data_IF_899732987520
#
_entry.id   IF_899732987520
#
_cell.length_a   1.000
_cell.length_b   1.000
_cell.length_c   1.000
_cell.angle_alpha   90.00
_cell.angle_beta   90.00
_cell.angle_gamma   90.00
#
_symmetry.space_group_name_H-M   'P 1'
#
loop_
_entity.id
_entity.type
_entity.pdbx_description
1 polymer ?
#
# COMPACT_ATOMS: atom_id res chain seq x y z
N UNK A 1 48.77 -11.50 20.63
CA UNK A 1 48.04 -10.29 20.18
C UNK A 1 47.04 -11.29 19.11
N UNK A 2 46.21 -11.77 19.60
CA UNK A 2 45.29 -12.83 18.56
C UNK A 2 43.69 -11.57 18.28
N UNK A 3 44.10 -11.82 16.94
CA UNK A 3 43.01 -10.75 15.89
C UNK A 3 41.92 -11.79 15.75
N UNK A 4 40.36 -11.07 16.58
CA UNK A 4 39.37 -11.41 16.68
C UNK A 4 38.44 -10.82 14.97
N UNK A 5 38.59 -11.55 14.50
CA UNK A 5 37.56 -11.37 13.35
C UNK A 5 36.34 -11.39 13.50
N UNK A 6 35.79 -10.22 13.82
CA UNK A 6 34.30 -10.13 13.90
C UNK A 6 34.03 -10.45 12.32
N UNK A 7 32.73 -11.27 12.68
CA UNK A 7 32.02 -11.93 11.28
C UNK A 7 30.80 -10.86 11.39
N UNK A 8 30.74 -10.42 10.47
CA UNK A 8 29.39 -9.35 9.99
C UNK A 8 28.64 -10.44 8.99
N UNK A 9 27.55 -10.82 9.79
CA UNK A 9 26.44 -11.25 9.45
C UNK A 9 25.59 -10.49 8.81
N UNK A 10 25.55 -10.21 7.59
CA UNK A 10 24.96 -9.55 6.40
C UNK A 10 23.06 -10.41 6.35
N UNK A 11 22.33 -9.80 7.58
CA UNK A 11 20.99 -10.11 7.28
C UNK A 11 20.53 -9.62 5.70
N UNK A 12 20.64 -11.06 4.98
CA UNK A 12 19.42 -10.68 3.82
C UNK A 12 18.63 -9.78 4.15
N UNK A 13 17.68 -8.74 4.28
CA UNK A 13 16.67 -7.84 4.44
C UNK A 13 16.23 -8.49 3.39
N UNK A 14 15.01 -9.14 2.85
CA UNK A 14 14.11 -9.03 1.36
C UNK A 14 14.15 -7.53 0.94
N UNK A 15 14.81 -6.92 0.16
CA UNK A 15 14.21 -5.82 -0.78
C UNK A 15 12.79 -6.36 -1.22
N UNK A 16 12.12 -5.99 -0.67
CA UNK A 16 10.65 -5.79 -0.80
C UNK A 16 10.42 -5.11 -1.57
N UNK A 17 10.29 -4.54 -3.04
CA UNK A 17 10.47 -3.14 -3.23
C UNK A 17 8.74 -2.48 -2.62
N UNK A 18 7.98 -3.39 -2.31
CA UNK A 18 6.28 -3.19 -1.70
C UNK A 18 6.62 -3.50 0.07
N UNK A 19 5.78 -2.69 0.69
CA UNK A 19 5.29 -2.79 2.12
C UNK A 19 3.94 -3.91 1.53
N UNK A 20 3.94 -4.69 2.53
CA UNK A 20 3.03 -5.99 2.97
C UNK A 20 2.38 -5.48 4.26
N UNK A 21 1.33 -5.16 4.56
CA UNK A 21 0.47 -4.47 6.13
C UNK A 21 -1.19 -5.37 5.95
N UNK A 22 -1.47 -6.06 7.03
CA UNK A 22 -2.87 -6.27 7.55
C UNK A 22 -3.22 -5.18 7.70
N UNK A 23 -4.32 -4.57 7.26
CA UNK A 23 -5.47 -4.07 7.93
C UNK A 23 -6.78 -4.56 7.65
N UNK A 24 -6.94 -4.76 9.33
CA UNK A 24 -8.29 -5.29 9.57
C UNK A 24 -8.80 -6.66 8.71
N UNK A 25 -9.25 -6.98 7.96
CA UNK A 25 -9.68 -8.11 6.95
C UNK A 25 -9.04 -8.17 5.91
N UNK A 26 -8.21 -7.32 5.51
CA UNK A 26 -7.45 -6.66 4.16
C UNK A 26 -6.16 -6.98 4.25
N UNK A 27 -5.27 -7.41 3.22
CA UNK A 27 -3.99 -7.61 3.10
C UNK A 27 -3.21 -6.53 2.17
N UNK A 28 -2.76 -5.01 2.11
CA UNK A 28 -2.62 -3.85 1.70
C UNK A 28 -0.85 -3.96 1.10
N UNK A 29 -0.50 -4.34 -0.14
CA UNK A 29 0.71 -4.30 -0.74
C UNK A 29 1.08 -3.04 -1.63
N UNK A 30 1.52 -2.22 -0.51
CA UNK A 30 1.87 -0.61 -1.22
C UNK A 30 2.68 -0.60 -1.61
N UNK A 31 3.74 0.19 -2.95
CA UNK A 31 4.87 0.60 -3.13
C UNK A 31 5.27 1.94 -4.25
N UNK A 32 5.85 1.93 -5.31
CA UNK A 32 6.25 2.35 -6.33
C UNK A 32 5.99 1.55 -7.43
N UNK A 33 5.19 2.21 -8.53
CA UNK A 33 4.94 1.01 -9.73
C UNK A 33 5.75 0.61 -10.33
N UNK A 34 7.27 1.57 -10.23
CA UNK A 34 8.61 1.12 -10.52
C UNK A 34 9.49 0.94 -10.02
N UNK A 35 10.32 0.14 -9.46
CA UNK A 35 11.22 0.09 -8.08
C UNK A 35 12.68 -0.33 -8.81
N UNK A 36 13.87 0.74 -8.64
CA UNK A 36 14.24 1.87 -7.80
C UNK A 36 12.95 3.33 -8.26
N UNK A 37 12.43 3.75 -7.88
CA UNK A 37 11.68 4.95 -7.95
C UNK A 37 12.76 6.08 -8.00
N UNK A 38 12.71 6.82 -9.16
CA UNK A 38 13.52 7.61 -9.89
C UNK A 38 13.18 9.44 -9.52
N UNK A 39 13.63 10.34 -9.39
CA UNK A 39 13.67 11.77 -9.57
C UNK A 39 13.06 12.11 -11.32
N UNK A 40 12.23 12.62 -11.63
CA UNK A 40 11.93 13.24 -12.75
C UNK A 40 11.51 12.24 -14.28
N UNK A 41 11.36 11.19 -13.30
CA UNK A 41 10.49 9.74 -14.12
C UNK A 41 9.12 9.60 -13.51
N UNK A 42 8.43 9.18 -14.55
CA UNK A 42 6.83 9.15 -14.18
C UNK A 42 7.11 7.73 -13.55
N UNK A 43 6.30 7.65 -12.38
CA UNK A 43 5.93 6.89 -11.17
C UNK A 43 4.72 6.96 -10.45
N UNK A 44 4.79 6.49 -9.86
CA UNK A 44 3.44 6.77 -8.98
C UNK A 44 3.10 5.66 -7.74
N UNK A 45 1.54 5.65 -7.06
CA UNK A 45 1.41 4.15 -6.08
C UNK A 45 1.32 3.35 -7.26
N UNK A 46 1.41 1.90 -6.81
CA UNK A 46 1.25 0.53 -6.65
C UNK A 46 0.64 0.03 -5.43
N UNK A 47 -0.67 -0.43 -5.79
CA UNK A 47 -1.58 -0.85 -4.57
C UNK A 47 -2.08 -1.92 -5.26
N UNK A 48 -2.44 -3.13 -4.42
CA UNK A 48 -2.80 -4.15 -4.24
C UNK A 48 -3.48 -4.53 -2.88
N UNK A 49 -4.72 -4.73 -3.53
CA UNK A 49 -5.30 -5.02 -2.09
C UNK A 49 -5.84 -6.47 -2.46
N UNK A 50 -6.01 -7.68 -1.53
CA UNK A 50 -6.93 -8.84 -0.97
C UNK A 50 -7.50 -8.80 0.37
N UNK A 51 -8.15 -9.49 0.12
CA UNK A 51 -9.05 -9.77 1.21
C UNK A 51 -8.91 -11.33 1.72
N UNK A 52 -8.94 -11.85 3.18
CA UNK A 52 -8.77 -12.88 3.30
C UNK A 52 -10.04 -13.54 3.74
N UNK A 53 -10.74 -13.89 2.65
CA UNK A 53 -12.13 -14.88 2.67
C UNK A 53 -11.94 -16.11 3.65
N UNK A 54 -12.88 -15.74 4.90
CA UNK A 54 -13.06 -16.85 5.71
C UNK A 54 -14.24 -17.53 4.75
N UNK A 55 -14.18 -18.82 5.09
CA UNK A 55 -15.25 -19.98 4.20
C UNK A 55 -16.74 -19.22 4.13
N UNK A 56 -17.40 -18.19 5.13
CA UNK A 56 -18.43 -17.66 4.63
C UNK A 56 -18.85 -16.36 3.42
N UNK A 57 -17.87 -15.91 2.80
CA UNK A 57 -18.11 -15.00 1.91
C UNK A 57 -18.32 -15.26 0.58
N UNK A 58 -17.76 -16.38 0.35
CA UNK A 58 -18.12 -16.75 -1.25
C UNK A 58 -19.38 -17.79 -1.46
N UNK A 59 -20.42 -18.33 -0.41
CA UNK A 59 -20.84 -19.56 -0.30
C UNK A 59 -19.66 -20.57 -0.15
N UNK A 60 -20.40 -21.72 0.30
CA UNK A 60 -19.36 -23.02 0.32
C UNK A 60 -18.55 -23.31 -1.07
N UNK A 61 -17.37 -23.46 -1.01
CA UNK A 61 -16.16 -24.02 -1.91
C UNK A 61 -16.82 -25.05 -1.68
N UNK A 62 -17.38 -25.82 -2.78
CA UNK A 62 -18.16 -27.26 -2.54
C UNK A 62 -17.14 -27.97 -2.87
N UNK A 63 -16.07 -27.77 -3.52
CA UNK A 63 -14.86 -28.55 -3.72
C UNK A 63 -13.98 -28.82 -2.73
N UNK A 64 -14.16 -27.44 -1.38
CA UNK A 64 -13.50 -27.85 -0.54
C UNK A 64 -14.32 -28.97 0.19
N UNK A 65 -12.91 -29.38 1.19
CA UNK A 65 -13.14 -30.42 2.06
C UNK A 65 -14.47 -30.70 3.26
N UNK A 66 -15.29 -31.32 3.57
CA UNK A 66 -15.89 -30.71 4.66
C UNK A 66 -17.02 -30.03 4.49
N UNK A 67 -16.38 -28.74 3.55
CA UNK A 67 -17.08 -27.44 3.71
C UNK A 67 -18.84 -27.21 3.72
N UNK A 68 -19.18 -27.90 2.92
CA UNK A 68 -20.71 -28.32 3.46
C UNK A 68 -21.75 -29.23 4.46
N UNK A 69 -21.03 -30.11 4.32
CA UNK A 69 -21.71 -31.40 5.37
C UNK A 69 -20.44 -32.31 5.97
N UNK A 70 -20.43 -32.90 6.77
CA UNK A 70 -19.66 -34.11 7.36
C UNK A 70 -20.08 -34.30 9.16
N UNK A 71 -20.24 -36.09 8.19
CA UNK A 71 -20.59 -36.51 9.65
C UNK A 71 -19.43 -36.89 10.47
N UNK A 72 -19.96 -37.24 12.11
CA UNK A 72 -19.52 -37.91 12.70
C UNK A 72 -19.24 -39.78 11.91
N UNK A 73 -18.03 -40.11 12.69
CA UNK A 73 -17.76 -41.33 12.39
C UNK A 73 -19.31 -42.62 12.77
N UNK A 74 -19.95 -42.95 11.69
CA UNK A 74 -20.97 -44.11 11.69
C UNK A 74 -20.45 -45.40 11.72
N UNK A 75 -20.66 -46.01 12.64
CA UNK A 75 -20.75 -47.06 13.32
C UNK A 75 -22.05 -48.01 12.39
N UNK A 76 -21.92 -49.30 11.94
CA UNK A 76 -22.69 -49.97 11.15
C UNK A 76 -23.69 -49.82 11.85
N UNK A 77 -24.85 -49.58 10.86
CA UNK A 77 -26.45 -49.30 11.11
C UNK A 77 -26.47 -47.92 11.72
N UNK A 78 -25.50 -46.98 11.86
CA UNK A 78 -25.59 -45.51 12.24
C UNK A 78 -26.45 -44.25 10.98
N UNK A 79 -26.66 -43.76 11.32
CA UNK A 79 -26.98 -42.54 9.95
C UNK A 79 -26.71 -40.79 10.56
N UNK A 80 -26.32 -40.46 9.54
CA UNK A 80 -26.19 -38.80 9.75
C UNK A 80 -27.28 -38.07 8.43
N UNK A 81 -28.13 -37.51 8.72
CA UNK A 81 -29.16 -36.55 7.64
C UNK A 81 -28.08 -35.24 7.64
N UNK A 82 -28.44 -34.42 6.32
CA UNK A 82 -28.45 -33.40 5.92
C UNK A 82 -29.69 -32.59 5.48
N UNK A 83 -30.01 -31.38 5.64
CA UNK A 83 -30.92 -30.93 4.75
C UNK A 83 -30.59 -29.70 4.09
N UNK A 84 -30.43 -30.04 2.53
CA UNK A 84 -30.14 -29.19 1.56
C UNK A 84 -30.28 -28.01 1.55
N UNK A 85 -29.66 -26.72 1.87
CA UNK A 85 -30.04 -25.33 1.87
C UNK A 85 -30.51 -24.91 0.09
N UNK A 86 -31.07 -23.72 0.33
CA UNK A 86 -31.61 -22.77 -0.84
C UNK A 86 -30.34 -21.98 -1.89
N UNK A 87 -29.60 -22.40 -0.67
CA UNK A 87 -27.83 -21.73 -1.32
C UNK A 87 -27.12 -22.08 -1.99
N UNK A 88 -27.47 -23.70 -2.24
CA UNK A 88 -26.80 -24.56 -2.79
C UNK A 88 -27.78 -24.99 -4.49
N UNK A 89 -28.64 -23.87 -4.28
CA UNK A 89 -29.41 -24.21 -6.14
C UNK A 89 -28.91 -24.21 -6.62
N UNK A 90 -29.02 -25.45 -7.94
CA UNK A 90 -27.52 -25.36 -9.31
C UNK A 90 -26.70 -25.72 -9.49
N UNK A 91 -25.94 -26.22 -8.01
CA UNK A 91 -25.01 -26.42 -7.59
C UNK A 91 -25.27 -27.91 -7.80
N UNK A 92 -23.51 -28.63 -8.43
CA UNK A 92 -23.24 -30.20 -8.19
C UNK A 92 -22.05 -30.19 -6.90
N UNK A 93 -22.56 -30.64 -5.96
CA UNK A 93 -21.68 -31.29 -5.08
C UNK A 93 -20.80 -32.55 -4.94
N UNK A 94 -19.84 -32.43 -4.94
CA UNK A 94 -18.74 -33.95 -4.53
C UNK A 94 -19.32 -34.52 -2.88
N UNK A 95 -19.62 -35.68 -2.83
CA UNK A 95 -19.01 -36.34 -1.25
C UNK A 95 -18.54 -37.62 -0.89
N UNK A 96 -17.78 -38.25 -0.22
CA UNK A 96 -16.79 -39.24 0.05
C UNK A 96 -16.77 -39.73 1.29
N UNK A 97 -16.22 -40.82 1.85
CA UNK A 97 -16.52 -41.25 3.10
C UNK A 97 -14.55 -41.01 3.27
N UNK A 98 -13.89 -40.55 4.69
CA UNK A 98 -12.91 -40.46 5.05
C UNK A 98 -12.59 -42.03 5.11
N UNK A 99 -13.25 -43.01 5.20
CA UNK A 99 -12.55 -44.16 6.11
C UNK A 99 -12.39 -44.95 5.02
N UNK A 100 -12.79 -44.58 3.34
CA UNK A 100 -12.74 -45.34 2.06
C UNK A 100 -12.91 -44.45 1.18
N UNK A 101 -11.58 -43.64 0.47
CA UNK A 101 -11.95 -42.90 -0.71
C UNK A 101 -11.73 -42.87 -1.53
N UNK A 102 -12.41 -44.97 -1.82
CA UNK A 102 -12.88 -44.80 -2.89
C UNK A 102 -14.32 -44.61 -3.24
N UNK A 103 -15.44 -44.73 -2.08
CA UNK A 103 -16.50 -44.01 -2.43
C UNK A 103 -16.91 -42.77 -2.40
N UNK A 104 -17.22 -42.41 -3.46
CA UNK A 104 -17.53 -41.22 -4.02
C UNK A 104 -18.92 -41.10 -4.64
N UNK A 105 -19.17 -40.31 -4.58
CA UNK A 105 -20.78 -40.03 -4.92
C UNK A 105 -21.14 -37.88 -5.48
N UNK A 106 -22.12 -38.02 -5.69
CA UNK A 106 -22.84 -36.95 -6.43
C UNK A 106 -24.23 -36.13 -5.53
N UNK A 107 -24.27 -35.60 -5.14
CA UNK A 107 -25.20 -34.55 -4.90
C UNK A 107 -25.61 -33.27 -6.00
N UNK A 108 -26.74 -33.43 -7.30
CA UNK A 108 -26.98 -32.30 -7.86
C UNK A 108 -28.70 -31.66 -7.18
N UNK A 109 -28.13 -30.42 -7.07
CA UNK A 109 -29.21 -29.26 -6.49
C UNK A 109 -30.21 -29.03 -7.49
N UNK A 110 -31.45 -29.21 -7.62
CA UNK A 110 -31.86 -29.12 -8.43
C UNK A 110 -33.48 -28.56 -8.42
N UNK A 111 -34.41 -27.80 -8.63
CA UNK A 111 -35.75 -27.28 -8.69
C UNK A 111 -36.40 -28.36 -9.58
N UNK A 112 -35.67 -28.76 -10.91
CA UNK A 112 -36.58 -29.88 -11.75
C UNK A 112 -36.27 -31.39 -10.99
N UNK A 113 -35.51 -31.28 -9.99
CA UNK A 113 -35.74 -32.68 -9.41
C UNK A 113 -37.04 -33.27 -9.09
N UNK A 114 -37.09 -34.62 -8.90
CA UNK A 114 -38.58 -35.46 -8.44
C UNK A 114 -39.09 -34.73 -7.03
N UNK A 115 -39.95 -34.59 -6.59
CA UNK A 115 -39.83 -33.85 -5.11
C UNK A 115 -39.99 -35.04 -4.28
N UNK A 116 -39.24 -34.76 -2.59
CA UNK A 116 -38.97 -35.77 -2.20
C UNK A 116 -38.77 -34.81 -0.88
N UNK A 117 -39.04 -35.36 0.19
CA UNK A 117 -38.98 -35.12 1.69
C UNK A 117 -37.95 -35.26 2.00
N UNK A 118 -37.30 -36.81 1.98
CA UNK A 118 -35.82 -37.43 2.08
C UNK A 118 -35.51 -38.21 0.94
N UNK A 119 -34.01 -38.22 0.90
CA UNK A 119 -32.92 -39.46 0.04
C UNK A 119 -32.26 -39.66 1.03
N UNK A 120 -32.75 -41.49 0.54
CA UNK A 120 -31.58 -42.58 1.58
C UNK A 120 -30.39 -42.72 0.82
N UNK A 121 -29.52 -42.86 1.49
CA UNK A 121 -28.32 -43.20 0.83
C UNK A 121 -27.74 -44.21 1.82
N UNK A 122 -27.38 -45.64 1.16
CA UNK A 122 -26.70 -46.62 2.36
C UNK A 122 -25.05 -46.48 1.45
N UNK A 123 -24.36 -46.72 2.74
CA UNK A 123 -22.89 -46.98 2.51
C UNK A 123 -22.32 -48.43 2.69
N UNK A 124 -21.91 -49.09 1.84
CA UNK A 124 -21.39 -50.20 1.76
C UNK A 124 -20.30 -50.57 1.63
N UNK A 125 -19.19 -51.71 1.47
CA UNK A 125 -17.91 -51.51 1.50
C UNK A 125 -17.26 -51.06 0.31
N UNK A 126 -17.70 -51.08 -0.50
CA UNK A 126 -17.24 -51.38 -2.15
C UNK A 126 -17.98 -49.76 -2.62
N UNK A 127 -19.42 -49.53 -2.27
CA UNK A 127 -20.16 -48.41 -3.16
C UNK A 127 -20.90 -47.91 -2.04
N UNK A 128 -21.12 -46.35 -2.75
CA UNK A 128 -22.45 -45.55 -2.01
C UNK A 128 -23.83 -45.86 -3.10
N UNK A 129 -24.83 -46.48 -2.46
CA UNK A 129 -26.35 -46.18 -2.62
C UNK A 129 -27.59 -45.96 -2.57
N UNK A 130 -27.94 -44.99 -3.62
CA UNK A 130 -27.36 -44.34 -4.72
C UNK A 130 -26.07 -43.39 -4.79
N UNK A 131 -24.98 -43.16 -5.41
CA UNK A 131 -24.08 -42.54 -5.21
C UNK A 131 -24.39 -41.28 -5.35
N UNK A 132 -24.93 -41.17 -7.00
CA UNK A 132 -25.27 -39.89 -7.55
C UNK A 132 -26.70 -39.91 -7.14
N UNK A 133 -26.92 -38.42 -6.72
CA UNK A 133 -28.54 -38.19 -6.62
C UNK A 133 -29.13 -36.68 -6.92
N UNK A 134 -30.05 -36.42 -7.47
CA UNK A 134 -30.29 -35.12 -8.19
C UNK A 134 -31.76 -34.50 -6.74
N UNK A 135 -31.68 -33.63 -6.24
CA UNK A 135 -32.54 -33.27 -5.01
C UNK A 135 -32.90 -31.87 -4.75
N UNK A 136 -34.05 -31.59 -4.25
CA UNK A 136 -34.25 -30.23 -4.52
C UNK A 136 -33.99 -29.15 -3.21
N UNK A 137 -34.04 -28.31 -2.90
CA UNK A 137 -33.86 -27.37 -2.35
C UNK A 137 -35.04 -27.83 -0.72
N UNK A 138 -34.15 -28.14 0.29
CA UNK A 138 -35.17 -28.19 1.69
C UNK A 138 -35.18 -29.94 1.34
N UNK A 139 -34.70 -30.92 0.10
CA UNK A 139 -34.65 -31.96 0.56
C UNK A 139 -33.60 -32.53 1.65
N UNK A 140 -34.15 -33.91 2.67
CA UNK A 140 -33.05 -33.98 4.12
C UNK A 140 -32.32 -35.03 3.32
N UNK A 141 -30.83 -35.56 3.31
CA UNK A 141 -30.12 -36.58 2.42
C UNK A 141 -29.83 -37.29 3.79
N UNK A 142 -30.36 -38.53 3.98
CA UNK A 142 -29.73 -39.29 4.68
C UNK A 142 -29.02 -40.42 4.89
N UNK A 143 -27.60 -40.57 5.02
CA UNK A 143 -26.77 -41.80 4.86
C UNK A 143 -26.78 -42.14 6.02
N UNK A 144 -27.30 -43.68 5.54
CA UNK A 144 -27.20 -44.84 6.89
C UNK A 144 -25.73 -46.34 6.48
N UNK A 145 -24.86 -46.14 7.37
CA UNK A 145 -24.05 -47.15 7.45
C UNK A 145 -23.92 -48.78 7.48
N UNK A 146 -24.02 -49.54 6.12
CA UNK A 146 -23.89 -50.34 5.87
C UNK A 146 -22.96 -51.61 5.49
N UNK A 147 -21.66 -50.51 5.99
CA UNK A 147 -20.54 -50.98 5.22
C UNK A 147 -20.25 -52.02 6.67
N UNK A 148 -19.18 -52.82 6.90
CA UNK A 148 -18.95 -54.01 7.70
C UNK A 148 -17.55 -52.72 8.64
N UNK A 149 -17.18 -51.82 8.73
CA UNK A 149 -16.62 -50.83 8.99
C UNK A 149 -16.82 -49.59 9.25
N UNK A 150 -16.47 -48.58 9.98
CA UNK A 150 -16.95 -47.38 10.38
C UNK A 150 -16.51 -46.72 9.27
N UNK A 151 -17.66 -45.73 8.90
CA UNK A 151 -17.34 -44.93 7.79
C UNK A 151 -18.22 -43.31 7.96
N UNK A 152 -17.93 -42.52 7.35
CA UNK A 152 -18.24 -40.99 6.79
C UNK A 152 -19.01 -40.74 5.69
N UNK A 153 -19.65 -39.50 5.60
CA UNK A 153 -20.22 -39.06 4.86
C UNK A 153 -19.81 -37.45 4.79
N UNK A 154 -18.94 -36.96 3.93
CA UNK A 154 -18.12 -35.55 3.70
C UNK A 154 -18.26 -35.26 2.39
N UNK A 155 -18.95 -33.84 2.47
CA UNK A 155 -18.76 -33.21 0.95
C UNK A 155 -17.56 -32.72 0.68
N UNK A 156 -17.51 -32.84 -0.35
CA UNK A 156 -16.25 -32.24 -0.92
C UNK A 156 -15.13 -33.21 -1.80
N UNK A 157 -14.24 -32.83 -2.40
CA UNK A 157 -13.15 -33.96 -3.01
C UNK A 157 -12.18 -35.06 -1.55
N UNK A 158 -12.12 -36.13 -2.34
CA UNK A 158 -11.37 -36.66 -1.33
C UNK A 158 -9.65 -36.55 -0.90
N UNK A 159 -9.50 -35.70 -0.07
CA UNK A 159 -8.09 -35.76 -0.17
C UNK A 159 -6.84 -36.54 -1.04
N UNK A 160 -6.18 -35.91 -1.63
CA UNK A 160 -5.53 -36.82 -2.67
C UNK A 160 -4.44 -37.36 -1.57
N UNK A 161 -4.21 -38.98 -1.48
CA UNK A 161 -3.15 -38.95 -0.14
C UNK A 161 -1.73 -38.64 -0.26
N UNK A 162 -1.58 -37.63 0.70
CA UNK A 162 0.03 -37.12 0.43
C UNK A 162 0.06 -35.64 0.71
N UNK A 163 -1.19 -34.84 0.84
CA UNK A 163 -1.36 -33.48 0.67
C UNK A 163 -2.26 -32.90 2.14
N UNK A 164 -1.81 -33.06 3.26
CA UNK A 164 -1.76 -32.30 4.39
C UNK A 164 -2.44 -30.85 4.05
N UNK A 165 -3.36 -30.19 3.03
CA UNK A 165 -3.65 -28.81 3.37
C UNK A 165 -4.57 -28.37 4.52
N UNK A 166 -3.14 -27.63 4.98
CA UNK A 166 -3.59 -26.68 6.24
C UNK A 166 -4.20 -25.91 5.06
N UNK A 167 -6.00 -25.32 5.68
CA UNK A 167 -6.54 -24.59 4.57
C UNK A 167 -5.69 -23.11 4.40
N UNK A 168 -5.12 -22.89 3.06
CA UNK A 168 -4.62 -21.89 2.36
C UNK A 168 -5.57 -21.05 2.06
N UNK A 169 -5.56 -19.54 2.91
CA UNK A 169 -6.70 -18.41 3.32
C UNK A 169 -6.50 -18.27 2.09
N UNK A 170 -7.38 -18.11 0.84
CA UNK A 170 -7.67 -17.74 0.20
C UNK A 170 -7.86 -16.19 0.12
N UNK A 171 -6.87 -15.63 -0.31
CA UNK A 171 -6.71 -13.91 -0.62
C UNK A 171 -7.62 -13.92 -1.99
N UNK A 172 -9.03 -12.98 -1.50
CA UNK A 172 -9.99 -12.57 -3.22
C UNK A 172 -9.45 -11.04 -3.01
N UNK A 173 -9.48 -10.79 -4.54
CA UNK A 173 -8.83 -9.02 -4.44
C UNK A 173 -10.37 -8.37 -4.51
N UNK A 174 -9.71 -6.91 -3.79
CA UNK A 174 -10.99 -6.71 -4.03
C UNK A 174 -11.05 -5.07 -5.31
N UNK A 175 -12.07 -4.91 -5.60
CA UNK A 175 -12.16 -4.21 -6.67
C UNK A 175 -13.73 -2.98 -6.34
N UNK A 176 -13.65 -2.34 -6.92
CA UNK A 176 -14.55 -0.82 -7.19
C UNK A 176 -13.95 0.00 -6.41
N UNK A 177 -12.56 0.24 -5.54
CA UNK A 177 -12.26 1.09 -4.69
C UNK A 177 -11.87 2.51 -5.49
N UNK A 178 -11.59 2.37 -6.87
CA UNK A 178 -11.53 3.88 -6.89
C UNK A 178 -12.66 4.78 -7.17
N UNK A 179 -13.81 4.57 -6.84
CA UNK A 179 -14.74 5.38 -6.55
C UNK A 179 -14.56 5.65 -4.76
N UNK A 180 -14.04 4.90 -4.10
CA UNK A 180 -14.14 4.97 -2.53
C UNK A 180 -13.20 5.03 -1.44
N UNK A 181 -11.47 4.96 -2.56
CA UNK A 181 -10.49 5.29 -2.00
C UNK A 181 -9.90 6.11 -2.42
N UNK A 182 -9.06 7.57 -1.91
CA UNK A 182 -8.22 8.44 -2.10
C UNK A 182 -6.69 8.08 -1.96
N UNK A 183 -6.02 8.44 -2.57
CA UNK A 183 -4.65 8.54 -2.64
C UNK A 183 -3.80 9.84 -2.14
N UNK A 184 -2.81 9.95 -1.34
CA UNK A 184 -1.99 11.20 -0.81
C UNK A 184 -0.78 10.76 -0.71
N UNK A 185 -0.32 11.88 -1.27
CA UNK A 185 1.53 11.74 -1.44
C UNK A 185 2.10 12.73 -0.65
N UNK A 186 2.91 12.81 0.54
CA UNK A 186 3.63 13.54 0.95
C UNK A 186 5.30 13.33 1.10
N UNK A 187 5.71 14.14 0.87
CA UNK A 187 7.41 14.84 0.39
C UNK A 187 7.96 14.77 2.12
N UNK A 188 8.45 14.62 2.43
CA UNK A 188 8.55 14.28 4.06
C UNK A 188 9.47 15.34 4.63
N UNK A 189 10.54 15.13 3.55
CA UNK A 189 11.50 16.68 3.83
C UNK A 189 11.01 18.16 3.24
N UNK A 190 9.68 18.42 3.08
CA UNK A 190 8.88 19.27 2.11
C UNK A 190 7.80 19.56 2.98
N UNK A 191 7.17 18.33 3.60
CA UNK A 191 5.73 18.61 4.38
C UNK A 191 4.48 18.98 3.06
N UNK A 192 5.25 19.29 1.74
CA UNK A 192 4.23 19.12 0.57
C UNK A 192 3.15 18.33 -0.07
N UNK A 193 2.04 17.90 0.08
CA UNK A 193 0.81 17.20 -0.08
C UNK A 193 0.76 17.31 -1.32
N UNK A 194 -0.14 16.10 -1.54
CA UNK A 194 -1.14 16.22 -3.06
C UNK A 194 -1.96 14.71 -2.67
N UNK A 195 -3.26 15.13 -3.12
CA UNK A 195 -4.04 14.07 -3.27
C UNK A 195 -4.84 13.68 -4.21
N UNK A 196 -4.92 12.68 -4.59
CA UNK A 196 -5.29 12.22 -6.30
C UNK A 196 -6.32 10.92 -5.77
N UNK A 197 -6.85 10.53 -7.30
CA UNK A 197 -7.76 9.30 -6.75
C UNK A 197 -6.85 8.24 -7.45
N UNK A 198 -7.61 7.15 -7.38
CA UNK A 198 -6.40 6.35 -7.69
C UNK A 198 -7.58 5.19 -8.87
N UNK A 199 -7.35 4.43 -9.57
CA UNK A 199 -7.48 4.16 -10.98
C UNK A 199 -6.74 2.14 -10.99
N UNK A 200 -8.67 1.87 -11.08
CA UNK A 200 -8.20 0.38 -11.16
C UNK A 200 -7.23 -0.19 -12.79
N UNK A 201 -6.43 -1.38 -12.69
CA UNK A 201 -6.01 -1.78 -13.79
C UNK A 201 -6.55 -2.90 -14.67
N UNK A 202 -6.91 -2.32 -16.05
CA UNK A 202 -7.52 -3.36 -16.36
C UNK A 202 -6.75 -5.16 -16.50
N UNK A 203 -7.86 -6.01 -16.18
CA UNK A 203 -7.85 -7.43 -16.28
C UNK A 203 -6.53 -7.68 -15.25
N UNK A 204 -6.28 -7.19 -13.88
CA UNK A 204 -5.45 -7.13 -12.69
C UNK A 204 -6.30 -6.97 -11.58
N UNK A 205 -7.57 -7.48 -11.46
CA UNK A 205 -8.30 -7.59 -9.76
C UNK A 205 -7.43 -7.33 -8.36
N UNK A 206 -8.41 -6.34 -7.88
CA UNK A 206 -7.72 -5.41 -6.76
C UNK A 206 -6.11 -4.87 -6.96
N UNK A 207 -5.93 -4.81 -8.09
CA UNK A 207 -4.66 -3.64 -8.54
C UNK A 207 -5.06 -2.40 -8.96
N UNK A 208 -4.73 -1.36 -8.38
CA UNK A 208 -4.68 0.12 -8.03
C UNK A 208 -3.49 0.90 -8.18
N UNK A 209 -3.38 1.87 -9.31
CA UNK A 209 -2.46 2.54 -9.54
C UNK A 209 -2.91 4.50 -9.64
N UNK A 210 -2.17 5.45 -9.52
CA UNK A 210 -2.13 6.66 -9.28
C UNK A 210 -0.87 7.68 -9.42
N UNK A 211 -0.80 7.74 -10.74
CA UNK A 211 0.54 8.24 -11.73
C UNK A 211 1.07 9.21 -10.62
N UNK A 212 2.61 9.74 -10.71
CA UNK A 212 2.71 10.84 -10.19
C UNK A 212 4.38 10.87 -10.81
N UNK A 213 5.15 12.27 -11.08
CA UNK A 213 6.72 12.79 -11.84
C UNK A 213 6.86 12.99 -9.91
N UNK A 214 7.63 12.18 -9.39
CA UNK A 214 8.61 12.51 -7.96
C UNK A 214 9.09 13.70 -8.35
N UNK A 215 9.50 14.79 -8.48
CA UNK A 215 10.65 15.82 -8.28
C UNK A 215 11.63 16.32 -7.38
N UNK A 216 11.88 15.49 -6.25
CA UNK A 216 13.19 15.41 -5.56
C UNK A 216 13.39 13.96 -5.30
N UNK A 217 13.87 13.50 -4.41
CA UNK A 217 14.84 12.47 -3.94
C UNK A 217 14.58 12.41 -2.43
N UNK A 218 14.04 11.31 -2.04
CA UNK A 218 14.07 11.33 -0.36
C UNK A 218 13.01 10.33 -0.38
N UNK A 219 12.45 10.66 0.95
CA UNK A 219 11.61 10.49 2.09
C UNK A 219 10.02 10.54 1.26
N UNK A 220 9.58 9.72 1.13
CA UNK A 220 7.61 9.62 0.68
C UNK A 220 6.79 8.79 1.86
N UNK A 221 5.76 9.31 1.87
CA UNK A 221 4.52 9.09 2.40
C UNK A 221 3.56 9.05 1.67
N UNK A 222 2.81 7.80 1.96
CA UNK A 222 1.72 7.86 1.19
C UNK A 222 0.30 7.01 1.96
N UNK A 223 -0.46 7.83 1.76
CA UNK A 223 -1.67 7.56 2.36
C UNK A 223 -2.73 7.19 1.69
N UNK A 224 -3.48 6.19 2.15
CA UNK A 224 -4.58 5.72 1.80
C UNK A 224 -5.99 5.63 2.59
N UNK A 225 -6.78 6.26 2.26
CA UNK A 225 -7.83 6.84 3.02
C UNK A 225 -9.61 7.11 2.43
N UNK A 226 -10.76 6.61 2.75
CA UNK A 226 -11.75 6.60 2.22
C UNK A 226 -12.51 5.49 3.02
N UNK A 227 -13.52 4.65 2.14
CA UNK A 227 -14.16 3.55 2.43
C UNK A 227 -13.64 2.14 1.54
N UNK A 228 -14.02 0.80 2.52
CA UNK A 228 -13.72 -0.22 1.73
C UNK A 228 -14.83 -1.02 2.83
N UNK A 229 -16.26 -1.58 1.39
CA UNK A 229 -17.27 -1.94 1.92
C UNK A 229 -17.65 -1.59 2.92
N UNK A 230 -17.74 -0.12 3.27
CA UNK A 230 -18.60 1.01 4.40
C UNK A 230 -17.53 1.04 5.55
N UNK A 231 -16.66 0.34 5.85
CA UNK A 231 -15.17 0.32 6.92
C UNK A 231 -14.98 1.61 6.09
N UNK A 232 -14.12 2.49 7.15
CA UNK A 232 -13.28 3.29 7.54
C UNK A 232 -12.23 3.13 7.48
N UNK A 233 -11.25 3.39 6.11
CA UNK A 233 -10.18 3.43 6.19
C UNK A 233 -9.22 4.37 5.99
N UNK A 234 -7.73 4.85 7.05
CA UNK A 234 -6.86 5.92 6.89
C UNK A 234 -5.76 5.35 7.29
N UNK A 235 -4.84 4.40 6.00
CA UNK A 235 -3.30 4.02 6.70
C UNK A 235 -2.73 4.84 5.60
N UNK A 236 -1.22 5.01 6.54
CA UNK A 236 0.07 5.61 6.29
C UNK A 236 1.19 4.62 5.72
N UNK A 237 1.87 4.45 5.43
CA UNK A 237 2.70 3.73 4.27
C UNK A 237 4.09 4.74 3.90
N UNK A 238 4.76 4.84 4.95
CA UNK A 238 6.44 5.61 4.39
C UNK A 238 7.35 5.03 4.25
N UNK A 239 8.25 5.86 2.99
CA UNK A 239 9.51 4.39 2.08
C UNK A 239 10.26 4.33 3.88
N UNK A 240 11.35 3.57 2.92
CA UNK A 240 12.30 2.74 3.87
C UNK A 240 13.48 3.87 4.81
N UNK A 241 13.25 4.96 3.72
CA UNK A 241 14.49 5.84 4.80
C UNK A 241 13.56 6.48 5.38
N UNK A 242 12.35 6.33 5.52
CA UNK A 242 11.73 6.71 7.31
C UNK A 242 11.31 5.73 8.11
N UNK A 243 11.59 4.71 7.66
CA UNK A 243 10.94 3.32 8.60
C UNK A 243 10.16 2.54 7.96
N UNK A 244 9.70 2.67 7.13
CA UNK A 244 8.92 1.73 6.64
C UNK A 244 9.40 0.69 5.32
N UNK A 245 8.17 0.38 5.01
CA UNK A 245 8.76 -0.93 4.15
C UNK A 245 8.94 -1.23 2.32
N UNK A 246 8.81 0.24 2.28
CA UNK A 246 9.24 0.25 0.28
C UNK A 246 10.22 1.34 0.10
N UNK A 247 10.66 1.26 -1.37
CA UNK A 247 11.79 2.03 -1.36
C UNK A 247 11.20 3.73 -1.62
N UNK A 248 12.90 4.48 -0.99
CA UNK A 248 13.05 5.75 -1.32
C UNK A 248 12.66 6.40 -2.80
N UNK A 249 12.24 7.62 -3.07
CA UNK A 249 13.03 8.10 -3.85
C UNK A 249 14.73 8.16 -4.62
N UNK A 250 14.96 7.62 -5.39
CA UNK A 250 16.40 8.19 -6.20
C UNK A 250 16.75 9.27 -6.52
N UNK A 251 17.99 9.75 -6.39
CA UNK A 251 18.73 10.92 -7.00
C UNK A 251 19.09 10.43 -8.62
N UNK A 252 18.44 11.19 -9.89
CA UNK A 252 18.60 10.51 -11.17
C UNK A 252 19.54 10.88 -11.63
N UNK A 253 20.50 11.96 -11.27
CA UNK A 253 21.87 11.94 -11.39
C UNK A 253 22.87 11.29 -12.13
N UNK A 254 23.11 10.47 -11.03
CA UNK A 254 24.36 9.10 -11.23
C UNK A 254 23.72 8.44 -12.14
N UNK A 255 22.79 7.96 -12.92
CA UNK A 255 22.16 7.15 -14.05
C UNK A 255 22.35 7.91 -15.11
N UNK A 256 22.57 9.48 -15.21
CA UNK A 256 21.85 10.01 -16.25
C UNK A 256 23.70 10.38 -17.41
N UNK A 257 23.52 9.86 -19.00
CA UNK A 257 24.47 9.72 -19.75
C UNK A 257 23.97 10.13 -20.97
N UNK A 258 24.90 10.45 -21.79
CA UNK A 258 26.02 11.02 -21.52
C UNK A 258 26.52 12.57 -21.17
N UNK A 259 25.50 13.01 -21.00
CA UNK A 259 25.60 14.09 -19.60
C UNK A 259 24.84 14.25 -18.56
N UNK A 260 25.16 14.18 -17.36
CA UNK A 260 24.20 14.62 -16.51
C UNK A 260 23.78 16.40 -16.59
N UNK A 261 22.22 16.51 -16.47
CA UNK A 261 21.61 17.55 -16.17
C UNK A 261 21.56 18.31 -15.08
N UNK A 262 21.35 19.25 -15.35
CA UNK A 262 21.38 19.99 -13.56
C UNK A 262 19.66 19.72 -13.26
N UNK A 263 19.08 19.76 -12.32
CA UNK A 263 17.79 19.17 -11.31
C UNK A 263 17.18 20.17 -11.61
N UNK A 264 16.46 20.63 -11.93
CA UNK A 264 15.70 21.68 -12.12
C UNK A 264 15.32 22.82 -10.31
N UNK A 265 15.32 22.14 -9.47
CA UNK A 265 15.72 22.06 -8.16
C UNK A 265 16.68 23.00 -7.79
N UNK A 266 17.92 22.61 -8.21
CA UNK A 266 19.29 22.86 -8.46
C UNK A 266 19.25 24.06 -8.76
N UNK A 267 18.70 24.31 -10.21
CA UNK A 267 18.46 25.72 -11.35
C UNK A 267 17.87 26.95 -10.71
N UNK A 268 16.76 26.66 -9.77
CA UNK A 268 15.67 27.39 -8.82
C UNK A 268 16.73 27.74 -7.67
N UNK A 269 17.41 27.02 -7.30
CA UNK A 269 17.93 27.46 -5.82
C UNK A 269 19.34 28.14 -6.34
N UNK A 270 20.06 28.11 -7.21
CA UNK A 270 21.30 29.06 -8.09
C UNK A 270 20.58 30.34 -8.56
N UNK A 271 18.92 30.40 -8.85
CA UNK A 271 19.04 31.63 -9.13
C UNK A 271 18.25 31.88 -7.68
N UNK A 272 17.46 31.68 -7.06
CA UNK A 272 17.28 32.07 -5.55
C UNK A 272 19.03 33.18 -5.25
N UNK A 273 19.67 31.74 -5.23
CA UNK A 273 20.94 32.75 -4.69
C UNK A 273 21.17 33.90 -5.56
N UNK A 274 21.20 34.10 -6.47
CA UNK A 274 21.87 34.64 -7.54
C UNK A 274 20.97 36.29 -7.37
N UNK A 275 19.99 36.06 -7.19
CA UNK A 275 18.62 37.20 -6.80
C UNK A 275 18.96 37.73 -5.01
N UNK A 276 18.90 36.39 -4.37
CA UNK A 276 19.67 37.39 -3.04
C UNK A 276 20.46 38.13 -2.92
N UNK A 277 21.81 37.39 -3.78
CA UNK A 277 23.08 38.64 -3.83
C UNK A 277 23.00 39.60 -4.23
N UNK A 278 22.29 39.62 -5.81
CA UNK A 278 21.56 40.94 -6.34
C UNK A 278 20.79 41.91 -5.64
N UNK A 279 19.89 41.32 -4.51
CA UNK A 279 19.29 42.23 -3.84
C UNK A 279 20.56 42.82 -3.00
N UNK A 280 21.20 42.02 -2.04
CA UNK A 280 22.49 42.27 -1.32
C UNK A 280 23.39 43.08 -1.62
N UNK A 281 23.81 43.21 -3.29
CA UNK A 281 24.59 44.32 -3.90
C UNK A 281 23.96 45.81 -4.18
N UNK A 282 22.33 45.26 -4.55
CA UNK A 282 21.79 46.93 -4.78
C UNK A 282 21.89 47.54 -3.35
N UNK A 283 21.65 46.86 -1.85
CA UNK A 283 21.85 47.72 -0.91
C UNK A 283 22.61 48.29 -0.43
N UNK A 284 24.02 47.34 -0.78
CA UNK A 284 25.21 48.22 -0.28
C UNK A 284 25.42 48.93 -1.14
N UNK A 285 24.92 49.13 -2.19
CA UNK A 285 25.16 50.28 -3.26
C UNK A 285 24.30 51.68 -3.00
N UNK A 286 23.06 51.54 -2.42
CA UNK A 286 22.03 52.19 -1.76
C UNK A 286 22.95 52.80 -0.58
N UNK A 287 23.32 52.35 0.94
CA UNK A 287 24.26 52.74 1.52
C UNK A 287 25.46 53.17 1.41
N UNK A 288 26.28 53.23 0.60
CA UNK A 288 27.31 53.58 0.11
C UNK A 288 26.96 54.90 -0.58
N UNK A 289 26.32 55.52 -1.52
CA UNK A 289 25.57 56.57 -1.90
C UNK A 289 24.71 57.10 -0.84
N UNK A 290 24.45 56.46 0.01
CA UNK A 290 23.82 57.71 1.39
C UNK A 290 24.99 57.90 2.02
N UNK A 291 25.85 57.23 2.40
CA UNK A 291 27.12 57.16 3.62
C UNK A 291 28.15 58.63 2.53
N UNK A 292 27.96 58.29 1.26
CA UNK A 292 28.68 59.34 0.06
C UNK A 292 28.20 60.60 -0.13
N UNK A 293 26.92 61.26 0.31
CA UNK A 293 26.31 62.15 -0.13
C UNK A 293 26.02 63.13 1.66
N UNK A 294 26.16 62.23 2.82
CA UNK A 294 26.13 62.66 3.95
C UNK A 294 27.77 62.94 4.20
N UNK A 295 28.60 62.45 3.85
CA UNK A 295 29.65 62.56 3.91
C UNK A 295 30.09 63.91 2.97
N UNK A 296 29.81 64.33 1.71
CA UNK A 296 29.94 65.70 0.99
C UNK A 296 29.03 66.21 2.05
N UNK A 297 27.71 66.41 2.48
CA UNK A 297 27.50 67.62 3.03
C UNK A 297 27.57 67.97 4.83
N UNK A 298 28.40 67.04 5.32
CA UNK A 298 29.13 67.31 6.94
C UNK A 298 30.32 67.99 6.31
N UNK A 299 31.38 67.68 5.10
CA UNK A 299 32.44 68.28 4.43
C UNK A 299 32.28 69.36 3.91
N UNK A 300 31.42 70.06 2.98
CA UNK A 300 30.66 71.36 3.00
C UNK A 300 30.80 71.71 4.02
N UNK A 301 29.42 71.77 5.31
CA UNK A 301 29.63 72.30 6.20
C UNK A 301 30.81 72.88 7.15
N UNK A 302 31.78 71.45 7.40
CA UNK A 302 32.99 71.76 7.55
C UNK A 302 34.04 73.23 6.92
N UNK A 303 33.95 73.15 5.56
CA UNK A 303 34.34 74.18 4.99
C UNK A 303 34.05 75.45 5.07
N UNK A 304 32.89 75.37 4.90
CA UNK A 304 32.09 77.02 5.50
C UNK A 304 32.29 77.40 7.14
N UNK A 305 32.45 76.11 7.73
CA UNK A 305 32.82 76.61 9.16
C UNK A 305 34.15 77.03 9.17
N UNK A 306 34.96 76.09 9.15
CA UNK A 306 36.73 76.48 8.84
C UNK A 306 36.50 77.76 8.21
N UNK A 307 36.12 77.93 7.02
CA UNK A 307 36.08 79.52 6.34
C UNK A 307 36.20 80.92 7.43
N UNK A 308 35.12 80.78 7.84
CA UNK A 308 34.33 81.62 8.94
C UNK A 308 35.10 81.62 10.21
N UNK A 309 35.74 80.36 10.67
CA UNK A 309 36.85 80.51 11.54
C UNK A 309 38.17 81.49 11.48
N UNK A 310 38.55 81.63 10.01
CA UNK A 310 39.34 82.15 9.47
C UNK A 310 39.45 83.68 9.69
N UNK A 311 38.24 83.79 8.72
CA UNK A 311 37.68 85.25 8.50
C UNK A 311 37.72 85.79 9.92
N UNK A 312 36.80 84.83 10.77
CA UNK A 312 37.07 85.97 12.49
C UNK A 312 38.38 85.89 13.41
N UNK A 313 39.46 84.86 12.60
CA UNK A 313 40.25 84.83 13.97
C UNK A 313 41.00 85.95 13.26
N UNK A 314 41.47 86.05 11.79
CA UNK A 314 41.84 87.47 10.93
C UNK A 314 42.12 88.94 11.57
N UNK A 315 40.32 88.75 11.93
CA UNK A 315 39.89 90.30 11.96
C UNK A 315 40.19 90.13 13.40
N UNK A 316 40.10 89.23 14.55
CA UNK A 316 40.13 89.79 16.06
C UNK A 316 41.88 89.81 15.71
N UNK A 317 43.05 88.91 15.24
CA UNK A 317 43.90 89.74 15.40
C UNK A 317 44.41 90.83 15.01
N UNK A 318 44.09 91.40 13.75
CA UNK A 318 43.97 92.76 12.99
C UNK A 318 43.62 93.52 14.18
N UNK A 319 42.62 93.54 14.31
CA UNK A 319 42.04 94.28 15.97
C UNK A 319 43.37 94.69 17.33
N UNK A 320 43.41 93.25 17.30
CA UNK A 320 44.46 93.07 18.67
C UNK A 320 45.78 93.87 18.08
N UNK A 321 46.16 94.51 16.70
CA UNK A 321 47.31 95.32 16.10
C UNK A 321 47.45 96.03 16.23
N UNK A 322 45.71 96.64 16.33
CA UNK A 322 45.35 98.31 16.13
C UNK A 322 45.34 98.70 17.51
N UNK A 323 45.30 97.59 18.62
CA UNK A 323 45.08 98.21 19.88
C UNK A 323 47.00 98.42 20.51
N UNK A 324 47.75 97.84 20.10
CA UNK A 324 49.40 98.22 20.43
C UNK A 324 49.96 99.74 19.86
#
# INVERSE_FOLDING_TARGET
>A
MMLAATLFAVTAGSVMGHEARDVGNYKFVVGFISEPAFEGLKNGLDFRITKTAGAMDMGPDLMEHGAVFGSPTLATGESFSFEVGHDLEDQTLTYHSHENHDLIGTITVSHSAEPADTVEVAIHDAMMMPADITVQPGTVIKWTNQASGPQTATSGMPAEAGHEHEAEAVEVPVEGLEETIQFEITHQATGVSKVMPIRALFRDPGHYTADVIPTAPGIYEFRLFGTIEGHEINEIFISRGGGGGFGDVEASADLQFPESLPEVREIESAVRGAQNAADGAVDRALEAGDSASSAKTIGIIGIILGAIGIATGAGSAVFAYRRR
#
